data_IF_783066453017
#
_entry.id   IF_783066453017
#
_cell.length_a   1.000
_cell.length_b   1.000
_cell.length_c   1.000
_cell.angle_alpha   90.00
_cell.angle_beta   90.00
_cell.angle_gamma   90.00
#
_symmetry.space_group_name_H-M   'P 1'
#
loop_
_entity.id
_entity.type
_entity.pdbx_description
1 polymer ?
#
# COMPACT_ATOMS: atom_id res chain seq x y z
N UNK A 1 -18.95 -3.84 0.24
CA UNK A 1 -18.88 -1.83 0.03
C UNK A 1 -17.59 -1.56 0.67
N UNK A 2 -16.92 -2.13 1.22
CA UNK A 2 -15.54 -1.81 2.14
C UNK A 2 -14.44 -1.86 0.46
N UNK A 3 -14.70 -3.38 0.04
CA UNK A 3 -13.49 -3.68 -0.92
C UNK A 3 -13.41 -2.21 -1.95
N UNK A 4 -14.06 -1.80 -2.31
CA UNK A 4 -14.50 -0.77 -3.38
C UNK A 4 -14.27 0.65 -3.02
N UNK A 5 -14.07 0.87 -1.42
CA UNK A 5 -13.86 1.79 -1.01
C UNK A 5 -12.07 2.01 -0.85
N UNK A 6 -11.52 0.78 -0.40
CA UNK A 6 -10.35 0.41 -0.12
C UNK A 6 -9.80 0.78 -1.56
N UNK A 7 -10.40 0.57 -2.62
CA UNK A 7 -10.18 0.68 -4.17
C UNK A 7 -9.75 2.12 -4.42
N UNK A 8 -10.85 2.52 -3.94
CA UNK A 8 -10.92 4.08 -4.22
C UNK A 8 -9.63 4.83 -3.27
N UNK A 9 -9.75 4.27 -2.04
CA UNK A 9 -8.95 5.40 -1.47
C UNK A 9 -7.56 5.13 -1.79
N UNK A 10 -7.07 4.05 -2.82
CA UNK A 10 -5.89 3.95 -3.12
C UNK A 10 -5.63 4.69 -4.21
N UNK A 11 -6.75 4.59 -5.26
CA UNK A 11 -5.89 5.85 -6.56
C UNK A 11 -6.17 6.90 -6.22
N UNK A 12 -7.42 7.47 -5.55
CA UNK A 12 -6.93 8.82 -4.56
C UNK A 12 -5.90 9.23 -4.42
N UNK A 13 -4.77 8.50 -3.60
CA UNK A 13 -4.36 8.49 -2.59
C UNK A 13 -2.89 8.86 -4.19
N UNK A 14 -3.08 8.04 -4.64
CA UNK A 14 -1.77 8.30 -6.06
C UNK A 14 -2.04 8.94 -6.73
N UNK A 15 -2.97 9.80 -7.07
CA UNK A 15 -3.44 10.47 -7.74
C UNK A 15 -3.39 12.00 -7.34
N UNK A 16 -3.45 11.96 -6.44
CA UNK A 16 -3.09 13.06 -5.44
C UNK A 16 -1.47 12.92 -4.94
N UNK A 17 -1.14 12.41 -4.92
CA UNK A 17 0.26 12.47 -4.54
C UNK A 17 1.44 12.77 -6.00
N UNK A 18 0.63 12.37 -6.98
CA UNK A 18 1.36 12.56 -8.52
C UNK A 18 0.76 13.94 -8.95
N UNK A 19 -0.52 14.84 -8.66
CA UNK A 19 -0.78 16.23 -8.20
C UNK A 19 0.48 17.05 -7.77
N UNK A 20 0.82 16.77 -6.66
CA UNK A 20 1.38 17.36 -5.66
C UNK A 20 2.81 17.22 -5.84
N UNK A 21 3.53 16.11 -6.44
CA UNK A 21 4.77 16.10 -6.98
C UNK A 21 4.75 16.67 -8.11
N UNK A 22 3.91 17.42 -8.93
CA UNK A 22 3.93 17.62 -10.38
C UNK A 22 4.10 19.46 -9.72
N UNK A 23 3.07 19.69 -8.83
CA UNK A 23 3.15 21.38 -8.11
C UNK A 23 4.32 21.57 -7.96
N UNK A 24 5.09 20.69 -6.76
CA UNK A 24 6.49 21.10 -6.42
C UNK A 24 7.60 20.74 -7.60
N UNK A 25 7.34 20.20 -8.16
CA UNK A 25 8.95 20.06 -8.95
C UNK A 25 8.87 20.94 -10.08
N UNK A 26 7.61 21.32 -10.39
CA UNK A 26 7.43 22.88 -11.05
C UNK A 26 7.76 23.87 -10.48
N UNK A 27 7.60 24.00 -9.53
CA UNK A 27 7.98 25.20 -8.25
C UNK A 27 9.40 25.37 -8.47
N UNK A 28 10.18 24.18 -8.59
CA UNK A 28 11.52 23.64 -8.83
C UNK A 28 11.89 24.16 -10.28
N UNK A 29 10.98 24.38 -10.98
CA UNK A 29 11.74 24.33 -12.63
C UNK A 29 11.99 23.33 -13.13
N UNK A 30 11.83 22.09 -12.45
CA UNK A 30 11.97 20.98 -12.64
C UNK A 30 10.52 20.22 -14.03
N UNK A 31 10.60 20.60 -15.15
CA UNK A 31 9.90 19.95 -16.22
C UNK A 31 9.76 18.43 -16.77
N UNK A 32 10.72 18.26 -16.16
CA UNK A 32 10.97 16.76 -17.02
C UNK A 32 9.27 15.70 -16.75
N UNK A 33 9.43 15.94 -15.68
CA UNK A 33 7.69 15.20 -15.12
C UNK A 33 6.53 15.62 -15.93
N UNK A 34 6.50 16.83 -16.59
CA UNK A 34 5.22 17.29 -17.78
C UNK A 34 5.18 16.21 -18.99
N UNK A 35 6.85 15.88 -19.50
CA UNK A 35 6.84 14.69 -20.36
C UNK A 35 6.25 13.64 -20.21
N UNK A 36 6.52 12.89 -19.04
CA UNK A 36 6.62 11.47 -18.85
C UNK A 36 4.70 11.64 -18.69
N UNK A 37 4.04 12.93 -17.84
CA UNK A 37 2.38 12.89 -17.78
C UNK A 37 1.57 12.90 -18.89
N UNK A 38 1.87 13.11 -20.33
CA UNK A 38 1.47 12.53 -21.11
C UNK A 38 1.03 10.95 -21.49
N UNK A 39 2.03 10.46 -21.39
CA UNK A 39 1.74 9.22 -21.58
C UNK A 39 0.66 8.47 -20.66
N UNK A 40 0.95 8.32 -19.51
CA UNK A 40 0.63 8.33 -18.00
C UNK A 40 -0.60 8.74 -18.22
N UNK A 41 -1.26 9.57 -18.27
CA UNK A 41 -2.80 10.49 -18.50
C UNK A 41 -3.11 9.60 -20.00
N UNK A 42 -2.68 9.47 -21.22
CA UNK A 42 -2.84 8.80 -22.44
C UNK A 42 -3.71 7.36 -21.79
N UNK A 43 -2.53 6.78 -21.18
CA UNK A 43 -3.02 5.45 -20.87
C UNK A 43 -4.07 4.77 -19.90
N UNK A 44 -4.07 6.12 -18.48
CA UNK A 44 -4.97 5.80 -17.83
C UNK A 44 -6.63 6.29 -18.26
N UNK A 45 -6.60 7.66 -19.28
CA UNK A 45 -7.85 7.18 -19.79
C UNK A 45 -8.50 6.74 -20.48
N UNK A 46 -7.52 5.74 -21.26
CA UNK A 46 -7.94 4.36 -21.87
C UNK A 46 -8.40 3.06 -21.11
N UNK A 47 -8.28 3.51 -19.82
CA UNK A 47 -8.79 3.07 -18.76
C UNK A 47 -10.14 3.44 -18.45
N UNK A 48 -10.60 4.32 -18.50
CA UNK A 48 -11.71 5.17 -18.60
C UNK A 48 -12.61 4.88 -20.06
N UNK A 49 -12.18 4.46 -21.02
CA UNK A 49 -13.02 3.86 -21.84
C UNK A 49 -12.97 4.99 -23.23
N UNK A 50 -11.45 5.90 -23.17
CA UNK A 50 -11.04 6.46 -24.18
C UNK A 50 -10.21 5.64 -25.39
N UNK A 51 -9.93 6.24 -26.40
CA UNK A 51 -9.31 5.53 -27.16
C UNK A 51 -7.69 6.87 -27.75
N UNK A 52 -7.36 7.65 -26.74
CA UNK A 52 -6.32 8.39 -27.10
C UNK A 52 -5.40 8.45 -27.64
N UNK A 53 -4.90 8.49 -28.63
CA UNK A 53 -3.31 8.68 -29.21
C UNK A 53 -2.30 10.06 -28.85
N UNK A 54 -0.58 10.05 -28.79
CA UNK A 54 -0.25 11.27 -28.78
C UNK A 54 -0.85 11.35 -30.42
N UNK A 55 -0.48 13.35 -30.32
CA UNK A 55 -1.09 13.81 -31.09
C UNK A 55 0.31 13.89 -32.24
N UNK A 56 0.33 13.00 -32.90
CA UNK A 56 1.43 13.66 -34.49
C UNK A 56 0.68 14.65 -35.00
N UNK A 57 0.11 16.28 -34.56
CA UNK A 57 0.04 16.56 -35.79
C UNK A 57 1.04 17.42 -36.24
N UNK A 58 0.93 17.67 -37.78
CA UNK A 58 1.76 18.64 -38.14
C UNK A 58 2.29 19.82 -37.55
N UNK A 59 3.59 20.11 -37.63
CA UNK A 59 4.22 20.89 -36.48
C UNK A 59 3.48 21.87 -35.72
N UNK A 60 2.59 22.60 -36.34
CA UNK A 60 2.18 23.92 -36.14
C UNK A 60 1.10 23.81 -34.79
N UNK A 61 0.53 22.25 -35.19
CA UNK A 61 -0.82 22.55 -33.99
C UNK A 61 -0.71 21.08 -32.74
N UNK A 62 0.37 20.35 -32.76
CA UNK A 62 1.03 19.71 -31.61
C UNK A 62 1.10 20.54 -30.50
N UNK A 63 1.82 22.18 -30.80
CA UNK A 63 2.11 23.11 -29.51
C UNK A 63 0.71 22.92 -28.54
N UNK A 64 -0.63 23.11 -29.04
CA UNK A 64 -1.52 23.46 -28.29
C UNK A 64 -1.86 22.43 -27.76
N UNK A 65 -2.28 20.89 -28.17
CA UNK A 65 -2.71 19.72 -28.00
C UNK A 65 -1.54 18.72 -27.69
N UNK A 66 -2.20 17.75 -26.81
CA UNK A 66 -0.88 16.54 -26.45
C UNK A 66 -1.51 15.12 -26.76
N UNK A 67 -2.88 15.19 -26.86
CA UNK A 67 -3.85 13.70 -27.10
C UNK A 67 -5.30 13.98 -27.78
N UNK A 68 -5.17 12.75 -28.90
CA UNK A 68 -6.68 12.86 -29.70
C UNK A 68 -7.31 11.43 -29.86
N UNK A 69 -8.14 11.85 -29.68
CA UNK A 69 -9.32 10.71 -29.83
C UNK A 69 -10.11 11.01 -31.03
N UNK A 70 -9.89 10.07 -31.84
CA UNK A 70 -10.76 10.60 -33.26
C UNK A 70 -11.88 10.19 -33.92
N UNK A 71 -12.54 8.44 -33.04
CA UNK A 71 -13.51 8.32 -32.92
C UNK A 71 -14.94 9.17 -31.79
N UNK A 72 -14.18 9.57 -31.20
CA UNK A 72 -15.22 10.66 -30.13
C UNK A 72 -15.02 12.05 -30.36
N UNK A 73 -13.97 12.48 -31.13
CA UNK A 73 -13.79 13.83 -31.60
C UNK A 73 -13.66 14.75 -30.70
N UNK A 74 -12.63 14.18 -29.92
CA UNK A 74 -12.03 14.66 -28.40
C UNK A 74 -10.88 15.37 -28.68
N UNK A 75 -9.98 16.38 -28.25
CA UNK A 75 -8.52 16.85 -28.19
C UNK A 75 -8.67 16.96 -26.57
N UNK A 76 -7.23 16.76 -25.77
CA UNK A 76 -6.95 16.85 -24.56
C UNK A 76 -5.84 17.86 -24.86
N UNK A 77 -6.02 18.81 -24.07
CA UNK A 77 -4.35 19.39 -23.59
C UNK A 77 -4.14 19.05 -21.87
N UNK A 78 -2.59 18.21 -21.95
CA UNK A 78 -2.45 18.53 -20.57
C UNK A 78 -1.32 19.38 -20.26
N UNK A 79 -1.91 19.78 -18.88
CA UNK A 79 -1.43 21.27 -18.44
C UNK A 79 -0.90 21.18 -17.03
N UNK A 80 -0.04 21.56 -16.72
CA UNK A 80 -0.10 22.02 -15.08
C UNK A 80 -0.24 23.74 -15.14
N UNK A 81 -0.22 24.35 -15.74
CA UNK A 81 -0.96 25.98 -15.75
C UNK A 81 -2.34 25.94 -15.79
N UNK A 82 -2.98 26.60 -15.04
CA UNK A 82 -4.20 27.06 -14.94
C UNK A 82 -4.78 28.53 -15.33
N UNK A 83 -4.27 29.05 -16.23
CA UNK A 83 -3.94 30.69 -16.57
C UNK A 83 -5.13 30.73 -17.79
N UNK A 84 -6.02 31.62 -17.76
CA UNK A 84 -6.81 31.82 -18.98
C UNK A 84 -6.23 32.30 -20.11
N UNK A 85 -5.07 32.23 -19.64
CA UNK A 85 -4.61 32.88 -21.36
C UNK A 85 -3.80 31.77 -22.03
N UNK A 86 -3.44 30.90 -21.33
CA UNK A 86 -2.87 29.32 -21.82
C UNK A 86 -4.34 28.61 -22.27
N UNK A 87 -5.38 28.53 -22.16
CA UNK A 87 -6.73 28.08 -22.21
C UNK A 87 -7.62 28.63 -23.64
N UNK A 88 -7.41 30.02 -23.38
CA UNK A 88 -7.20 30.66 -24.82
C UNK A 88 -6.52 30.66 -25.90
N UNK A 89 -5.03 30.73 -25.75
CA UNK A 89 -4.08 30.12 -26.48
C UNK A 89 -4.47 29.11 -27.31
N UNK A 90 -4.11 27.57 -26.74
CA UNK A 90 -4.49 26.55 -27.04
C UNK A 90 -6.13 26.33 -27.50
N UNK A 91 -7.39 27.15 -27.33
CA UNK A 91 -8.12 27.23 -28.31
C UNK A 91 -8.19 27.70 -29.34
N UNK A 92 -7.27 29.06 -29.57
CA UNK A 92 -6.85 29.33 -30.85
C UNK A 92 -6.48 28.40 -31.82
N UNK A 93 -5.06 28.01 -31.26
CA UNK A 93 -4.18 26.78 -31.77
C UNK A 93 -5.09 26.33 -32.56
N UNK A 94 -5.74 25.67 -31.81
CA UNK A 94 -6.43 23.84 -31.98
C UNK A 94 -6.85 24.63 -33.45
N UNK A 95 -8.19 25.28 -32.94
CA UNK A 95 -9.13 25.68 -33.84
C UNK A 95 -8.89 26.79 -35.20
N UNK A 96 -7.12 26.47 -35.34
CA UNK A 96 -6.67 27.70 -36.63
C UNK A 96 -7.23 26.39 -37.44
N UNK A 97 -6.68 25.18 -37.45
CA UNK A 97 -7.35 23.94 -38.38
C UNK A 97 -8.24 23.46 -38.57
N UNK A 98 -9.08 23.90 -40.01
CA UNK A 98 -10.71 23.79 -40.30
C UNK A 98 -10.82 22.40 -40.32
N UNK A 99 -9.59 21.52 -39.96
CA UNK A 99 -9.98 20.01 -39.85
C UNK A 99 -10.53 19.77 -38.42
N UNK A 100 -10.35 20.58 -37.59
CA UNK A 100 -10.41 20.16 -35.86
C UNK A 100 -12.10 20.83 -35.54
N UNK A 101 -12.58 21.83 -36.71
CA UNK A 101 -13.88 22.34 -36.16
C UNK A 101 -14.87 21.35 -35.38
N UNK A 102 -15.42 20.14 -35.69
CA UNK A 102 -15.91 19.36 -35.29
C UNK A 102 -15.12 18.69 -34.15
N UNK A 103 -14.13 18.75 -33.13
CA UNK A 103 -13.48 18.44 -32.25
C UNK A 103 -14.04 19.32 -31.18
N UNK A 104 -14.33 18.21 -30.11
CA UNK A 104 -14.10 19.14 -28.89
C UNK A 104 -12.93 19.29 -27.97
N UNK A 105 -12.31 20.50 -27.99
CA UNK A 105 -11.06 20.93 -26.84
C UNK A 105 -11.45 20.47 -25.62
N UNK A 106 -10.66 19.74 -24.26
CA UNK A 106 -10.71 19.32 -23.14
C UNK A 106 -9.02 20.10 -22.59
N UNK A 107 -9.31 20.48 -21.11
CA UNK A 107 -7.74 20.90 -20.61
C UNK A 107 -7.78 19.84 -19.52
N UNK A 108 -7.22 18.77 -19.22
CA UNK A 108 -6.32 18.51 -17.94
C UNK A 108 -5.15 19.10 -17.12
N UNK A 109 -5.91 19.63 -15.99
CA UNK A 109 -4.89 20.05 -15.05
C UNK A 109 -4.47 19.15 -14.39
N UNK A 110 -2.83 18.84 -14.60
CA UNK A 110 -2.33 17.95 -13.56
C UNK A 110 -1.64 18.55 -12.54
N UNK A 111 -1.38 19.48 -12.14
CA UNK A 111 -1.08 20.51 -11.40
C UNK A 111 -2.06 20.88 -9.76
N UNK A 112 -3.02 21.71 -10.42
CA UNK A 112 -4.02 22.80 -9.86
C UNK A 112 -5.68 22.18 -10.10
N UNK A 113 -6.00 22.89 -9.05
CA UNK A 113 -7.15 22.80 -9.56
C UNK A 113 -7.99 23.39 -10.44
N UNK A 114 -8.84 23.38 -11.02
CA UNK A 114 -9.73 24.12 -12.24
C UNK A 114 -10.43 25.63 -11.07
N UNK A 115 -9.87 26.63 -11.63
CA UNK A 115 -10.50 27.76 -11.07
C UNK A 115 -11.93 28.37 -12.00
N UNK A 116 -12.83 29.27 -11.18
CA UNK A 116 -13.73 29.84 -11.76
C UNK A 116 -13.37 30.72 -12.72
N UNK A 117 -13.23 30.62 -13.82
CA UNK A 117 -12.51 31.00 -14.61
C UNK A 117 -14.04 32.17 -15.31
N UNK A 118 -13.43 33.70 -15.10
CA UNK A 118 -14.61 34.63 -15.33
C UNK A 118 -13.97 34.92 -16.93
N UNK A 119 -12.92 34.69 -17.63
CA UNK A 119 -12.73 34.60 -19.24
C UNK A 119 -13.89 33.90 -19.39
N UNK A 120 -14.40 35.03 -20.57
CA UNK A 120 -15.25 34.49 -21.96
C UNK A 120 -14.67 33.80 -22.71
N UNK A 121 -14.41 32.31 -23.03
CA UNK A 121 -13.80 31.67 -23.83
C UNK A 121 -14.93 31.28 -24.88
N UNK A 122 -14.06 31.32 -26.45
CA UNK A 122 -15.00 30.78 -27.82
C UNK A 122 -14.63 29.52 -28.03
N UNK A 123 -15.26 29.05 -29.39
CA UNK A 123 -15.51 27.75 -29.67
C UNK A 123 -16.66 27.11 -29.01
N UNK A 124 -17.62 27.44 -28.20
CA UNK A 124 -18.53 26.37 -27.36
C UNK A 124 -17.55 26.16 -26.01
N UNK A 125 -16.39 26.64 -25.45
CA UNK A 125 -15.65 25.98 -24.59
C UNK A 125 -16.53 26.48 -23.35
N UNK A 126 -16.36 25.56 -22.10
CA UNK A 126 -17.26 25.79 -21.14
C UNK A 126 -16.50 25.36 -19.98
N UNK A 127 -15.50 25.83 -19.95
CA UNK A 127 -14.61 25.76 -18.85
C UNK A 127 -15.37 24.73 -17.52
N UNK A 128 -16.79 25.05 -17.11
CA UNK A 128 -17.00 23.99 -15.80
C UNK A 128 -17.19 22.62 -16.37
N UNK A 129 -17.13 21.99 -17.82
CA UNK A 129 -17.11 20.87 -18.37
C UNK A 129 -15.70 20.41 -18.97
N UNK A 130 -15.07 21.17 -19.71
CA UNK A 130 -13.86 21.30 -20.52
C UNK A 130 -12.58 21.39 -19.83
N UNK A 131 -12.58 21.94 -18.48
CA UNK A 131 -11.58 21.85 -17.44
C UNK A 131 -11.58 20.88 -16.62
N UNK A 132 -10.58 20.00 -16.79
CA UNK A 132 -11.06 18.04 -15.96
C UNK A 132 -9.94 18.22 -14.79
N UNK A 133 -9.77 18.68 -13.68
CA UNK A 133 -9.01 18.65 -12.66
C UNK A 133 -8.85 17.20 -11.80
N UNK A 134 -7.98 17.08 -11.25
CA UNK A 134 -7.33 15.74 -10.82
C UNK A 134 -8.85 15.47 -10.01
N UNK A 135 -9.57 16.26 -9.35
CA UNK A 135 -10.48 15.80 -8.32
C UNK A 135 -11.80 15.59 -9.32
N UNK A 136 -12.33 16.45 -10.63
CA UNK A 136 -13.00 15.92 -11.23
C UNK A 136 -12.99 14.65 -12.55
N UNK A 137 -11.57 14.43 -11.98
CA UNK A 137 -11.49 13.28 -12.62
C UNK A 137 -11.52 11.73 -11.66
N UNK A 138 -11.22 12.21 -10.33
CA UNK A 138 -11.42 11.23 -9.20
C UNK A 138 -13.16 10.81 -9.29
N UNK A 139 -14.05 12.20 -9.29
CA UNK A 139 -15.43 11.84 -9.33
C UNK A 139 -16.04 10.88 -10.98
N UNK A 140 -14.94 11.02 -11.95
CA UNK A 140 -15.57 9.98 -13.34
C UNK A 140 -14.82 8.64 -12.76
N UNK A 141 -13.76 8.50 -11.79
CA UNK A 141 -13.47 7.47 -11.17
C UNK A 141 -14.03 6.74 -10.31
N UNK A 142 -14.95 7.33 -9.14
CA UNK A 142 -15.69 7.06 -8.35
C UNK A 142 -16.97 6.72 -8.71
N UNK A 143 -17.40 7.18 -10.02
CA UNK A 143 -18.22 6.14 -10.75
C UNK A 143 -18.39 4.91 -11.37
N UNK A 144 -17.18 4.35 -11.35
CA UNK A 144 -16.60 3.37 -12.42
C UNK A 144 -17.12 2.40 -11.71
N UNK A 145 -17.25 1.11 -12.50
CA UNK A 145 -18.10 -0.30 -11.52
C UNK A 145 -15.99 -1.11 -10.67
N UNK A 146 -16.26 -1.70 -9.83
CA UNK A 146 -15.22 -2.51 -8.90
C UNK A 146 -14.17 -3.01 -9.72
N UNK A 147 -14.56 -3.60 -11.27
CA UNK A 147 -13.59 -4.29 -12.02
C UNK A 147 -12.90 -3.14 -12.04
N UNK A 148 -13.40 -2.26 -13.18
CA UNK A 148 -12.54 -1.04 -13.56
C UNK A 148 -11.90 -0.40 -12.77
N UNK A 149 -12.14 -0.15 -11.17
CA UNK A 149 -11.64 0.02 -10.40
C UNK A 149 -10.31 -0.43 -9.84
N UNK A 150 -10.57 -1.71 -10.37
CA UNK A 150 -9.62 -3.27 -9.76
C UNK A 150 -8.19 -2.56 -11.21
N UNK A 151 -8.66 -2.67 -12.07
CA UNK A 151 -7.52 -2.40 -13.05
C UNK A 151 -7.40 -0.96 -13.04
N UNK A 152 -8.01 0.15 -13.06
CA UNK A 152 -7.18 1.10 -12.14
C UNK A 152 -6.19 1.45 -11.37
N UNK A 153 -6.69 0.88 -10.50
CA UNK A 153 -5.52 0.87 -9.19
C UNK A 153 -4.27 0.34 -9.54
N UNK A 154 -4.60 -1.41 -10.27
CA UNK A 154 -3.10 -1.67 -10.98
C UNK A 154 -2.42 -1.19 -11.88
N UNK A 155 -2.96 -0.66 -12.83
CA UNK A 155 -2.32 0.69 -13.43
C UNK A 155 -1.41 1.53 -13.15
N UNK A 156 -2.45 2.15 -11.76
CA UNK A 156 -1.16 3.02 -11.13
C UNK A 156 -0.40 2.07 -9.71
N UNK A 157 -0.37 1.11 -9.74
CA UNK A 157 0.58 0.75 -8.67
C UNK A 157 1.59 0.48 -9.85
N UNK A 158 1.68 0.20 -10.53
CA UNK A 158 3.19 0.13 -11.76
C UNK A 158 3.39 1.51 -11.92
N UNK A 159 2.27 2.34 -12.24
CA UNK A 159 3.09 3.86 -12.66
C UNK A 159 3.75 4.69 -11.86
N UNK A 160 3.24 4.78 -10.38
CA UNK A 160 3.30 5.83 -9.62
C UNK A 160 3.84 5.17 -8.26
N UNK A 161 5.69 5.19 -8.09
CA UNK A 161 6.32 4.28 -7.52
C UNK A 161 6.05 5.52 -6.37
N UNK A 162 5.09 5.09 -4.94
CA UNK A 162 5.27 5.66 -3.79
C UNK A 162 6.06 4.95 -2.81
N UNK A 163 6.40 5.62 -1.93
CA UNK A 163 7.59 5.19 -0.75
C UNK A 163 7.13 3.31 -0.64
N UNK A 164 8.18 2.72 -1.00
CA UNK A 164 7.81 0.97 -0.34
C UNK A 164 7.17 0.65 0.82
N UNK A 165 6.45 0.08 0.84
CA UNK A 165 6.00 -0.12 2.02
C UNK A 165 7.03 -1.22 2.52
N UNK A 166 8.05 -1.03 4.21
CA UNK A 166 8.21 -1.92 4.58
C UNK A 166 8.72 -2.90 4.27
N UNK A 167 8.84 -3.85 3.84
CA UNK A 167 8.94 -5.22 3.59
C UNK A 167 9.93 -6.20 4.58
N UNK A 168 9.35 -7.07 5.18
CA UNK A 168 10.32 -8.44 5.89
C UNK A 168 10.31 -9.04 5.40
N UNK A 169 11.44 -10.23 5.23
CA UNK A 169 11.52 -11.45 5.10
C UNK A 169 10.38 -12.35 4.72
N UNK A 170 10.02 -13.21 4.18
CA UNK A 170 8.90 -14.42 4.43
C UNK A 170 8.62 -14.80 6.04
N UNK A 171 9.15 -15.47 6.49
CA UNK A 171 9.47 -16.09 7.77
C UNK A 171 8.53 -15.12 8.66
N UNK A 172 9.62 -13.81 8.45
CA UNK A 172 9.09 -12.60 9.71
C UNK A 172 7.81 -11.95 9.53
N UNK A 173 7.32 -12.10 7.98
CA UNK A 173 6.22 -11.50 7.49
C UNK A 173 5.26 -12.67 8.13
N UNK A 174 5.24 -14.03 8.08
CA UNK A 174 4.52 -15.20 8.55
C UNK A 174 4.31 -14.94 10.18
N UNK A 175 5.47 -14.85 10.71
CA UNK A 175 5.07 -14.85 12.16
C UNK A 175 4.24 -13.48 12.95
N UNK A 176 4.92 -12.12 12.34
CA UNK A 176 3.59 -11.12 12.64
C UNK A 176 2.44 -11.30 12.06
N UNK A 177 2.07 -12.05 11.33
CA UNK A 177 0.68 -12.92 10.51
C UNK A 177 0.06 -13.90 11.56
N UNK A 178 0.77 -14.24 12.01
CA UNK A 178 0.33 -14.94 13.27
C UNK A 178 -0.10 -14.50 14.88
N UNK A 179 1.14 -13.91 15.03
CA UNK A 179 0.88 -12.85 16.09
C UNK A 179 -0.28 -12.13 15.97
N UNK A 180 -0.68 -11.50 14.70
CA UNK A 180 -1.33 -10.60 14.84
C UNK A 180 -2.74 -11.04 14.68
N UNK A 181 -2.79 -12.38 14.37
CA UNK A 181 -4.41 -13.05 14.11
C UNK A 181 -4.62 -13.49 16.18
N UNK A 182 -3.55 -13.88 16.85
CA UNK A 182 -3.65 -14.17 18.46
C UNK A 182 -4.29 -12.57 18.84
N UNK A 183 -3.50 -11.94 18.65
CA UNK A 183 -3.84 -10.60 18.83
C UNK A 183 -5.33 -9.90 18.86
N UNK A 184 -5.95 -10.87 17.91
CA UNK A 184 -7.15 -10.24 17.71
C UNK A 184 -9.02 -10.66 18.81
N UNK A 185 -9.56 -10.06 19.27
CA UNK A 185 -10.23 -10.16 20.46
C UNK A 185 -11.34 -11.12 19.89
N UNK A 186 -11.59 -11.47 19.02
CA UNK A 186 -12.63 -12.56 18.53
C UNK A 186 -11.99 -13.51 18.57
N UNK A 187 -10.83 -13.81 18.11
CA UNK A 187 -9.86 -15.12 18.20
C UNK A 187 -9.47 -15.72 19.31
N UNK A 188 -9.65 -14.84 20.47
CA UNK A 188 -9.34 -15.26 21.85
C UNK A 188 -10.33 -15.61 22.92
N UNK A 189 -9.96 -17.03 23.38
CA UNK A 189 -10.99 -18.03 24.43
C UNK A 189 -10.53 -17.73 25.64
N UNK A 190 -11.10 -18.06 26.42
CA UNK A 190 -10.92 -19.27 27.92
C UNK A 190 -10.55 -20.72 27.58
N UNK A 191 -9.56 -21.26 27.62
CA UNK A 191 -9.31 -22.69 27.48
C UNK A 191 -8.94 -23.17 28.93
N UNK A 192 -9.00 -24.33 29.05
CA UNK A 192 -8.91 -24.98 30.46
C UNK A 192 -7.41 -25.43 30.21
N UNK A 193 -6.63 -25.23 31.62
CA UNK A 193 -5.16 -25.17 31.93
C UNK A 193 -4.99 -26.53 31.37
N UNK A 194 -3.77 -26.88 30.31
CA UNK A 194 -2.90 -28.49 30.80
C UNK A 194 -1.99 -28.60 31.81
N UNK A 195 -1.98 -29.96 32.50
CA UNK A 195 -1.30 -30.23 33.60
C UNK A 195 0.59 -30.61 33.15
N UNK A 196 0.86 -30.74 31.97
CA UNK A 196 2.02 -30.86 31.64
C UNK A 196 2.23 -29.90 30.19
N UNK A 197 2.77 -28.92 30.25
CA UNK A 197 2.93 -27.83 30.09
C UNK A 197 4.31 -27.74 29.33
N UNK A 198 5.64 -28.54 30.02
CA UNK A 198 6.50 -28.88 29.22
C UNK A 198 7.26 -30.67 29.23
N UNK A 199 6.58 -30.91 28.43
CA UNK A 199 6.58 -32.58 28.45
C UNK A 199 7.79 -33.12 28.02
N UNK A 200 8.58 -32.52 27.14
CA UNK A 200 10.42 -32.57 26.85
C UNK A 200 11.07 -32.40 28.21
N UNK A 201 10.90 -31.72 29.52
CA UNK A 201 11.63 -31.30 30.75
C UNK A 201 12.80 -30.18 30.17
N UNK A 202 12.12 -29.38 28.76
CA UNK A 202 13.59 -28.54 28.34
C UNK A 202 13.60 -27.63 29.51
N UNK A 203 12.67 -26.95 29.55
CA UNK A 203 12.67 -25.43 30.57
C UNK A 203 13.54 -25.89 32.07
N UNK A 204 12.76 -27.13 32.66
CA UNK A 204 12.80 -27.55 33.69
C UNK A 204 14.65 -28.53 33.54
N UNK A 205 15.47 -28.34 32.66
CA UNK A 205 16.37 -29.04 32.63
C UNK A 205 17.98 -28.04 31.83
N UNK A 206 17.39 -27.32 31.24
CA UNK A 206 18.45 -26.50 30.38
C UNK A 206 18.24 -24.92 31.12
N UNK A 207 17.27 -24.51 31.33
CA UNK A 207 17.00 -23.24 32.01
C UNK A 207 16.10 -23.66 33.05
N UNK A 208 16.82 -24.06 34.63
CA UNK A 208 16.05 -24.81 35.59
C UNK A 208 15.75 -23.23 36.67
N UNK A 209 17.45 -22.27 36.39
CA UNK A 209 16.96 -21.17 37.20
C UNK A 209 15.53 -20.19 36.92
N UNK A 210 15.28 -20.88 35.99
CA UNK A 210 14.36 -19.62 35.31
C UNK A 210 12.90 -20.53 35.17
N UNK A 211 12.96 -21.52 35.54
CA UNK A 211 11.67 -22.46 34.69
C UNK A 211 10.53 -22.26 35.12
N UNK A 212 10.39 -21.69 36.65
CA UNK A 212 9.36 -20.89 37.58
C UNK A 212 8.43 -19.87 36.71
N UNK A 213 9.53 -18.61 36.39
CA UNK A 213 9.10 -17.55 35.51
C UNK A 213 8.26 -17.72 34.04
N UNK A 214 9.37 -18.94 33.35
CA UNK A 214 9.26 -19.26 31.83
C UNK A 214 7.78 -19.92 31.73
N UNK A 215 7.38 -21.22 33.18
CA UNK A 215 6.60 -22.00 32.76
C UNK A 215 5.08 -21.11 33.43
N UNK A 216 5.38 -20.16 34.78
CA UNK A 216 4.40 -19.35 35.16
C UNK A 216 3.86 -18.31 33.91
N UNK A 217 4.94 -17.92 33.59
CA UNK A 217 4.25 -16.85 32.33
C UNK A 217 3.49 -17.63 31.22
N UNK A 218 3.80 -18.63 30.53
CA UNK A 218 3.17 -19.49 29.57
C UNK A 218 1.46 -20.16 30.10
N UNK A 219 1.74 -20.71 31.95
CA UNK A 219 0.90 -21.07 32.44
C UNK A 219 0.04 -20.09 32.69
N UNK A 220 -0.04 -18.41 32.48
CA UNK A 220 -0.84 -17.09 32.71
C UNK A 220 -1.33 -17.22 31.07
N UNK A 221 -0.63 -17.52 30.32
CA UNK A 221 -0.84 -16.63 28.93
C UNK A 221 -1.93 -18.09 27.83
N UNK A 222 -1.85 -18.91 28.26
CA UNK A 222 -2.14 -20.35 27.54
C UNK A 222 -3.63 -20.19 27.66
N UNK A 223 -4.29 -19.89 28.48
CA UNK A 223 -5.67 -20.25 28.50
C UNK A 223 -6.24 -19.33 27.01
N UNK A 224 -5.43 -18.32 26.98
CA UNK A 224 -6.08 -17.04 26.29
C UNK A 224 -5.99 -17.09 24.91
N UNK A 225 -4.70 -17.67 24.56
CA UNK A 225 -3.69 -17.34 23.05
C UNK A 225 -4.05 -19.01 22.30
N UNK A 226 -4.04 -20.34 23.19
CA UNK A 226 -3.58 -21.47 22.16
C UNK A 226 -4.18 -21.89 21.62
N UNK A 227 -5.96 -21.74 21.78
CA UNK A 227 -6.50 -21.99 20.85
C UNK A 227 -6.39 -21.26 19.40
N UNK A 228 -6.54 -20.36 19.74
CA UNK A 228 -6.03 -19.22 18.10
C UNK A 228 -4.97 -19.47 17.36
N UNK A 229 -3.79 -19.95 17.94
CA UNK A 229 -2.34 -20.14 17.66
C UNK A 229 -2.68 -21.83 16.90
N UNK A 230 -3.36 -22.63 17.54
CA UNK A 230 -3.52 -23.79 16.74
C UNK A 230 -4.54 -23.59 15.17
N UNK A 231 -5.61 -23.13 15.53
CA UNK A 231 -6.20 -22.44 14.28
C UNK A 231 -5.37 -21.75 13.12
N UNK A 232 -4.53 -20.64 13.57
CA UNK A 232 -3.40 -20.03 12.88
C UNK A 232 -2.74 -20.79 12.39
N UNK A 233 -2.21 -22.00 12.28
CA UNK A 233 -1.59 -22.80 12.45
C UNK A 233 -2.32 -23.55 11.52
N UNK A 234 -3.25 -24.00 11.29
CA UNK A 234 -3.56 -24.82 9.61
C UNK A 234 -3.89 -24.26 8.53
N UNK A 235 -3.36 -22.92 8.31
CA UNK A 235 -2.86 -22.24 6.82
C UNK A 235 -1.40 -22.47 7.09
N UNK A 236 -0.79 -22.81 7.65
CA UNK A 236 0.91 -22.81 6.94
C UNK A 236 0.93 -23.95 6.62
N UNK A 237 1.71 -24.29 5.38
CA UNK A 237 2.28 -25.78 4.72
C UNK A 237 3.66 -26.05 5.95
N UNK A 238 3.99 -27.24 5.80
CA UNK A 238 5.10 -27.93 6.29
C UNK A 238 6.20 -27.56 6.12
N UNK A 239 6.68 -27.01 4.74
CA UNK A 239 7.47 -26.63 4.48
C UNK A 239 8.13 -24.87 4.83
N UNK A 240 7.10 -24.26 4.78
CA UNK A 240 6.74 -23.02 5.94
C UNK A 240 6.83 -22.59 7.27
N UNK A 241 6.53 -23.85 7.83
CA UNK A 241 7.11 -24.18 9.22
C UNK A 241 8.21 -24.67 9.59
N UNK A 242 9.07 -25.28 8.85
CA UNK A 242 10.25 -25.66 8.72
C UNK A 242 11.38 -24.51 8.79
N UNK A 243 11.35 -23.54 7.75
CA UNK A 243 11.42 -22.11 7.53
C UNK A 243 11.32 -21.04 9.08
N UNK A 244 10.43 -21.18 9.28
CA UNK A 244 9.80 -20.44 10.56
C UNK A 244 10.67 -20.95 11.67
N UNK A 245 10.31 -22.52 12.06
CA UNK A 245 11.52 -22.73 12.98
C UNK A 245 13.07 -22.67 12.83
N UNK A 246 13.40 -22.69 11.44
CA UNK A 246 14.75 -22.78 11.28
C UNK A 246 15.11 -21.06 11.83
N UNK A 247 14.51 -20.22 11.37
CA UNK A 247 14.86 -18.65 11.14
C UNK A 247 14.51 -18.35 12.93
N UNK A 248 13.89 -18.92 14.11
CA UNK A 248 13.59 -18.91 15.46
C UNK A 248 14.62 -19.23 15.71
N UNK A 249 14.99 -20.27 15.33
CA UNK A 249 16.25 -21.10 16.29
C UNK A 249 17.63 -20.21 15.79
N UNK A 250 18.20 -19.67 15.24
CA UNK A 250 18.87 -18.83 14.63
C UNK A 250 18.96 -17.49 15.61
N UNK A 251 17.76 -17.03 15.12
CA UNK A 251 17.79 -15.58 15.71
C UNK A 251 18.03 -15.56 17.52
N UNK A 252 16.76 -16.73 18.08
CA UNK A 252 17.09 -16.89 19.47
C UNK A 252 18.04 -17.53 20.02
N UNK A 253 19.53 -18.21 19.11
CA UNK A 253 20.18 -18.21 19.57
C UNK A 253 21.46 -17.18 20.18
N UNK A 254 21.23 -16.43 19.15
CA UNK A 254 22.23 -15.36 18.75
C UNK A 254 21.76 -14.33 20.29
N UNK A 255 20.78 -14.25 20.28
CA UNK A 255 20.05 -13.49 21.28
C UNK A 255 20.55 -13.90 22.78
N UNK A 256 20.43 -15.60 22.88
CA UNK A 256 20.63 -15.97 24.12
C UNK A 256 22.19 -15.70 24.73
N UNK A 257 22.85 -16.02 23.05
CA UNK A 257 24.62 -15.75 23.51
C UNK A 257 24.68 -14.61 24.12
N UNK A 258 23.96 -13.34 23.05
CA UNK A 258 24.04 -12.00 23.62
C UNK A 258 24.12 -11.40 25.49
N UNK A 259 23.08 -12.79 25.51
CA UNK A 259 22.62 -12.33 27.28
C UNK A 259 23.51 -13.32 28.19
N UNK A 260 24.59 -14.29 27.87
CA UNK A 260 25.49 -14.99 28.49
C UNK A 260 24.27 -16.31 28.56
N UNK A 261 23.57 -16.58 28.02
CA UNK A 261 22.37 -17.92 28.19
C UNK A 261 21.42 -17.37 29.20
N UNK A 262 21.01 -16.13 29.39
CA UNK A 262 19.82 -15.43 30.19
C UNK A 262 18.46 -16.07 29.42
N UNK A 263 17.66 -16.80 29.59
CA UNK A 263 16.18 -17.05 28.49
C UNK A 263 15.57 -16.25 28.96
N UNK A 264 15.10 -15.48 30.20
CA UNK A 264 14.22 -14.68 30.01
C UNK A 264 15.03 -13.09 29.79
N UNK A 265 15.97 -12.57 29.72
CA UNK A 265 16.40 -11.46 29.28
C UNK A 265 16.47 -11.40 27.53
N UNK A 266 17.06 -12.69 26.88
CA UNK A 266 16.99 -13.09 25.37
C UNK A 266 15.17 -12.99 25.32
N UNK A 267 14.65 -13.47 25.86
CA UNK A 267 13.05 -14.04 25.78
C UNK A 267 12.39 -12.21 25.07
N UNK A 268 12.91 -11.62 26.64
CA UNK A 268 12.60 -10.24 26.71
C UNK A 268 12.95 -9.65 25.46
N UNK A 269 14.04 -9.70 24.73
CA UNK A 269 14.77 -9.24 23.69
C UNK A 269 14.09 -9.54 22.10
N UNK A 270 13.76 -10.92 22.45
CA UNK A 270 12.97 -11.44 21.78
C UNK A 270 11.60 -11.08 20.93
N UNK A 271 11.04 -10.86 21.91
CA UNK A 271 9.22 -10.08 22.18
C UNK A 271 9.61 -8.43 22.08
N UNK A 272 10.60 -8.07 22.21
CA UNK A 272 10.57 -6.53 21.83
C UNK A 272 10.88 -6.52 20.43
N UNK A 273 12.01 -7.36 19.75
CA UNK A 273 12.36 -7.52 17.90
C UNK A 273 10.84 -7.28 17.59
N UNK A 274 10.42 -8.76 17.86
CA UNK A 274 8.94 -8.94 16.75
C UNK A 274 8.24 -7.67 17.42
N UNK A 275 8.07 -7.17 18.13
CA UNK A 275 6.93 -5.74 18.66
C UNK A 275 7.23 -4.71 17.41
N UNK A 276 8.40 -4.37 17.73
CA UNK A 276 9.15 -3.29 16.56
C UNK A 276 9.02 -3.46 15.14
N UNK A 277 9.12 -4.97 14.84
CA UNK A 277 8.40 -5.53 13.39
C UNK A 277 6.95 -4.99 13.30
N UNK A 278 5.73 -5.58 13.92
CA UNK A 278 4.84 -5.41 13.94
C UNK A 278 4.48 -3.95 14.01
N UNK A 279 5.49 -3.22 14.83
CA UNK A 279 5.02 -1.47 15.28
C UNK A 279 4.98 -0.54 13.33
N UNK A 280 6.43 -0.84 13.06
CA UNK A 280 7.20 -0.91 12.04
C UNK A 280 6.26 -0.72 10.74
N UNK A 281 5.82 -1.98 10.65
CA UNK A 281 4.74 -2.50 9.68
C UNK A 281 3.28 -2.45 9.42
N UNK A 282 2.82 -1.21 10.48
CA UNK A 282 1.74 -0.99 10.57
C UNK A 282 0.53 -1.90 10.84
N UNK A 283 0.82 -2.89 12.00
CA UNK A 283 0.08 -3.82 12.61
C UNK A 283 -1.35 -2.67 13.47
N UNK A 284 -2.40 -2.64 13.33
CA UNK A 284 -2.82 -1.59 14.07
C UNK A 284 -3.46 -1.85 15.50
N UNK A 285 -3.16 -3.53 15.74
CA UNK A 285 -4.10 -4.09 16.91
C UNK A 285 -3.35 -5.39 16.92
N UNK A 286 -2.17 -5.43 17.88
CA UNK A 286 -1.67 -6.40 18.35
C UNK A 286 -1.18 -5.91 19.73
N UNK A 287 -1.00 -7.07 20.82
CA UNK A 287 -0.84 -7.25 21.92
C UNK A 287 0.62 -7.98 22.22
N UNK A 288 1.77 -7.32 23.54
CA UNK A 288 2.88 -7.78 23.54
C UNK A 288 2.64 -9.25 24.07
N UNK A 289 1.74 -9.66 24.84
CA UNK A 289 1.68 -10.74 25.01
C UNK A 289 1.29 -11.82 24.72
N UNK A 290 0.54 -11.42 23.25
CA UNK A 290 0.63 -13.19 22.15
C UNK A 290 1.83 -12.98 21.27
N UNK A 291 2.84 -11.74 21.37
CA UNK A 291 4.25 -12.36 20.81
C UNK A 291 4.88 -12.97 22.35
N UNK A 292 4.70 -13.23 23.10
CA UNK A 292 5.30 -13.80 24.79
C UNK A 292 4.65 -14.97 24.31
N UNK A 293 3.41 -15.25 24.42
CA UNK A 293 2.97 -16.67 24.43
C UNK A 293 3.65 -17.47 22.81
N UNK A 294 3.36 -16.49 22.02
CA UNK A 294 3.99 -17.63 20.53
C UNK A 294 5.55 -18.13 20.66
N UNK A 295 6.31 -16.89 21.42
CA UNK A 295 7.20 -17.35 21.65
C UNK A 295 7.98 -18.17 22.80
N UNK A 296 6.92 -18.50 24.03
CA UNK A 296 7.20 -19.51 24.89
C UNK A 296 6.59 -20.84 24.16
N UNK A 297 5.43 -20.71 23.51
CA UNK A 297 5.30 -22.02 22.79
C UNK A 297 6.52 -22.99 21.95
N UNK A 298 6.96 -21.74 21.06
CA UNK A 298 8.03 -22.23 20.30
C UNK A 298 8.76 -22.43 20.93
N UNK A 299 9.35 -22.01 22.21
CA UNK A 299 10.61 -22.70 23.15
C UNK A 299 10.31 -23.89 23.47
N UNK A 300 9.17 -24.38 23.81
CA UNK A 300 8.70 -25.73 24.44
C UNK A 300 8.91 -26.98 23.02
N UNK A 301 8.51 -26.06 22.09
CA UNK A 301 9.19 -27.11 20.93
C UNK A 301 10.15 -26.96 20.30
N UNK A 302 11.61 -26.23 20.78
CA UNK A 302 12.42 -26.16 20.54
C UNK A 302 13.53 -25.84 19.53
N UNK A 303 11.91 -24.85 18.70
CA UNK A 303 12.10 -23.66 18.12
C UNK A 303 12.87 -22.17 18.39
N UNK A 304 12.70 -22.05 19.53
CA UNK A 304 13.52 -21.19 20.30
C UNK A 304 14.29 -21.36 21.46
N UNK A 305 15.56 -21.36 21.02
CA UNK A 305 16.73 -21.87 22.15
C UNK A 305 16.68 -23.06 21.96
N UNK A 306 17.07 -24.17 20.60
CA UNK A 306 17.41 -25.45 20.60
C UNK A 306 18.00 -25.86 21.56
N UNK A 307 17.88 -26.79 21.77
CA UNK A 307 19.15 -27.99 22.68
C UNK A 307 20.17 -27.70 21.34
N UNK A 308 21.67 -27.43 22.34
CA UNK A 308 22.71 -27.90 21.53
C UNK A 308 22.98 -29.36 21.96
#
# INVERSE_FOLDING_TARGET
MDVRKAKFDSISKKLTYLQQRVTNNNSLNLTDVNIHAENFFRDLLKLLGYTFTNSNFDDQNSAYIDLIDYERKIAIQITAQNDSGKITESLNGFYKNPKYYDFKLQVLLISKDAKDYTTKFGNNFNHKEDVIDIKRLLAIIHNKTTPELLEIERFLDKEVQTERLKTESTEVETIMALINYLSKPENRSLAEKKDNIDPEYKINKRFSEHATYLIGKYSELMPVYYSALQVARRGLDDVMSLIISSYLKDESDVLLNKHNNNPREALDDLVNFFHGKLSENGFKTFDKQAIRFYLLEEMIKCNVFPNN
#
